data_IF_813430013714
#
_entry.id   IF_813430013714
#
_cell.length_a   1.000
_cell.length_b   1.000
_cell.length_c   1.000
_cell.angle_alpha   90.00
_cell.angle_beta   90.00
_cell.angle_gamma   90.00
#
_symmetry.space_group_name_H-M   'P 1'
#
loop_
_entity.id
_entity.type
_entity.pdbx_description
1 polymer ?
#
# COMPACT_ATOMS: atom_id res chain seq x y z
N UNK A 1 -7.02 -9.08 8.24
CA UNK A 1 -5.88 -9.97 9.07
C UNK A 1 -5.80 -11.35 9.01
N UNK A 2 -4.66 -11.85 8.30
CA UNK A 2 -5.21 -13.16 8.24
C UNK A 2 -3.82 -13.86 9.24
N UNK A 3 -4.50 -15.20 9.34
CA UNK A 3 -3.59 -16.08 10.80
C UNK A 3 -3.83 -17.26 10.64
N UNK A 4 -2.95 -18.16 10.34
CA UNK A 4 -2.70 -19.70 9.79
C UNK A 4 -1.81 -20.47 10.59
N UNK A 5 -1.88 -21.79 10.08
CA UNK A 5 -0.70 -22.63 10.34
C UNK A 5 -0.49 -22.65 9.25
N UNK A 6 0.99 -22.52 9.06
CA UNK A 6 1.97 -22.92 8.23
C UNK A 6 1.57 -24.05 6.89
N UNK A 7 1.99 -24.98 7.45
CA UNK A 7 1.76 -26.39 7.22
C UNK A 7 -0.09 -26.67 6.80
N UNK A 8 -1.07 -25.79 7.07
CA UNK A 8 -2.24 -25.74 6.72
C UNK A 8 -2.13 -24.84 5.10
N UNK A 9 -1.52 -23.76 5.32
CA UNK A 9 -1.73 -22.93 4.17
C UNK A 9 -0.62 -23.50 3.36
N UNK A 10 0.57 -24.17 3.38
CA UNK A 10 1.13 -24.98 2.37
C UNK A 10 0.40 -25.70 1.53
N UNK A 11 -0.20 -26.59 2.46
CA UNK A 11 -1.02 -27.99 1.83
C UNK A 11 -2.35 -27.11 0.83
N UNK A 12 -2.90 -25.75 1.57
CA UNK A 12 -4.29 -25.09 0.25
C UNK A 12 -3.23 -24.53 -0.62
N UNK A 13 -2.52 -24.40 -0.59
CA UNK A 13 -1.29 -23.36 -1.56
C UNK A 13 -0.84 -24.67 -2.63
N UNK A 14 -0.40 -25.83 -2.05
CA UNK A 14 -0.09 -26.51 -2.65
C UNK A 14 -1.36 -27.68 -4.36
N UNK A 15 -3.00 -27.58 -3.13
CA UNK A 15 -3.98 -27.98 -3.78
C UNK A 15 -4.80 -27.14 -4.61
N UNK A 16 -4.87 -25.14 -4.65
CA UNK A 16 -5.10 -24.14 -5.53
C UNK A 16 -3.98 -24.29 -6.30
N UNK A 17 -3.23 -24.00 -6.12
CA UNK A 17 -1.70 -22.98 -6.77
C UNK A 17 -0.74 -23.70 -6.76
N UNK A 18 -0.30 -25.47 -7.65
CA UNK A 18 0.71 -26.50 -7.32
C UNK A 18 2.17 -25.69 -8.27
N UNK A 19 1.23 -25.05 -9.43
CA UNK A 19 2.88 -24.38 -9.99
C UNK A 19 3.20 -23.19 -8.73
N UNK A 20 2.82 -22.54 -8.52
CA UNK A 20 3.03 -21.95 -7.12
C UNK A 20 3.94 -22.13 -6.06
N UNK A 21 3.33 -23.21 -5.19
CA UNK A 21 3.75 -24.25 -4.01
C UNK A 21 4.83 -24.75 -4.86
N UNK A 22 4.93 -25.09 -5.96
CA UNK A 22 6.09 -26.27 -6.57
C UNK A 22 7.65 -24.51 -6.67
N UNK A 23 7.21 -24.15 -6.72
CA UNK A 23 8.37 -22.67 -7.17
C UNK A 23 8.93 -22.22 -5.80
N UNK A 24 7.94 -21.56 -5.22
CA UNK A 24 8.19 -21.19 -3.51
C UNK A 24 8.73 -22.51 -2.81
N UNK A 25 8.59 -23.46 -2.86
CA UNK A 25 9.24 -24.85 -2.45
C UNK A 25 10.96 -24.87 -2.93
N UNK A 26 11.36 -24.97 -4.03
CA UNK A 26 12.18 -25.06 -4.91
C UNK A 26 13.20 -23.14 -4.20
N UNK A 27 12.58 -22.53 -3.95
CA UNK A 27 13.46 -21.34 -4.09
C UNK A 27 13.35 -21.68 -1.97
N UNK A 28 12.77 -22.22 -1.40
CA UNK A 28 13.17 -22.33 -0.13
C UNK A 28 14.05 -23.37 0.40
N UNK A 29 14.30 -24.28 -0.55
CA UNK A 29 15.05 -25.23 -1.05
C UNK A 29 16.27 -24.85 -0.22
N UNK A 30 16.82 -24.04 -1.67
CA UNK A 30 17.85 -23.34 -2.09
C UNK A 30 18.48 -22.33 -0.98
N UNK A 31 17.30 -21.70 0.03
CA UNK A 31 17.50 -20.63 1.13
C UNK A 31 18.57 -20.58 2.23
N UNK A 32 19.79 -19.80 2.19
CA UNK A 32 20.75 -20.06 2.99
C UNK A 32 21.74 -20.74 2.54
N UNK A 33 21.70 -21.36 1.21
CA UNK A 33 22.72 -22.26 0.65
C UNK A 33 23.34 -21.11 -0.53
N UNK A 34 24.73 -21.85 -1.00
CA UNK A 34 25.55 -20.89 -2.39
C UNK A 34 24.31 -20.67 -3.29
N UNK A 35 23.52 -21.48 -3.69
CA UNK A 35 22.85 -21.52 -4.82
C UNK A 35 21.40 -20.68 -4.87
N UNK A 36 21.18 -19.66 -3.46
CA UNK A 36 20.17 -19.16 -3.05
C UNK A 36 19.79 -18.35 -4.76
N UNK A 37 20.45 -17.18 -4.90
CA UNK A 37 20.52 -16.31 -5.89
C UNK A 37 20.50 -16.95 -7.49
N UNK A 38 21.04 -18.11 -7.18
CA UNK A 38 20.39 -17.97 -8.91
C UNK A 38 19.13 -18.89 -9.02
N UNK A 39 18.97 -19.97 -8.03
CA UNK A 39 17.68 -20.54 -7.97
C UNK A 39 16.19 -19.43 -7.87
N UNK A 40 16.52 -18.25 -6.98
CA UNK A 40 15.43 -17.12 -6.60
C UNK A 40 15.02 -16.25 -8.65
N UNK A 41 16.46 -16.04 -9.06
CA UNK A 41 16.54 -15.33 -9.96
C UNK A 41 16.37 -16.10 -11.40
N UNK A 42 15.60 -17.29 -11.40
CA UNK A 42 15.74 -18.34 -12.00
C UNK A 42 13.72 -18.90 -12.33
N UNK A 43 13.62 -18.88 -10.59
CA UNK A 43 11.96 -19.37 -10.43
C UNK A 43 11.45 -18.10 -10.09
N UNK A 44 11.71 -17.32 -9.17
CA UNK A 44 10.92 -16.34 -8.98
C UNK A 44 10.24 -15.48 -9.87
N UNK A 45 10.76 -15.21 -11.09
CA UNK A 45 9.99 -14.13 -12.47
C UNK A 45 9.13 -15.01 -13.17
N UNK A 46 9.25 -16.49 -12.77
CA UNK A 46 8.74 -17.56 -13.49
C UNK A 46 6.94 -17.77 -12.82
N UNK A 47 6.80 -17.31 -11.77
CA UNK A 47 5.89 -17.71 -10.81
C UNK A 47 4.47 -16.59 -11.36
N UNK A 48 3.17 -17.26 -10.76
CA UNK A 48 2.38 -16.44 -11.10
C UNK A 48 1.91 -15.34 -10.27
N UNK A 49 1.63 -13.97 -10.71
CA UNK A 49 1.41 -12.90 -9.69
C UNK A 49 0.13 -12.62 -9.08
N UNK A 50 0.10 -13.23 -7.95
CA UNK A 50 -1.90 -13.57 -7.63
C UNK A 50 -1.84 -13.06 -6.27
N UNK A 51 -2.50 -12.29 -5.46
CA UNK A 51 -2.84 -12.27 -4.22
C UNK A 51 -3.20 -13.54 -2.81
N UNK A 52 -2.76 -13.84 -1.73
CA UNK A 52 -3.07 -14.96 -1.20
C UNK A 52 -4.50 -14.74 -1.02
N UNK A 53 -5.40 -13.72 -0.85
CA UNK A 53 -6.98 -13.78 -1.23
C UNK A 53 -7.26 -14.95 -2.48
N UNK A 54 -6.62 -14.34 -3.60
CA UNK A 54 -7.77 -15.43 -4.56
C UNK A 54 -6.69 -16.78 -4.94
N UNK A 55 -5.27 -16.55 -4.42
CA UNK A 55 -4.55 -17.73 -4.50
C UNK A 55 -5.23 -19.06 -3.38
N UNK A 56 -5.49 -18.91 -2.37
CA UNK A 56 -5.60 -19.35 -1.06
C UNK A 56 -7.28 -19.37 -0.34
N UNK A 57 -7.20 -17.93 -0.28
CA UNK A 57 -8.31 -17.83 0.87
C UNK A 57 -9.68 -17.63 0.54
N UNK A 58 -10.22 -17.75 -0.95
CA UNK A 58 -11.52 -17.77 -1.73
C UNK A 58 -11.99 -19.63 -1.62
N UNK A 59 -11.02 -20.06 -1.84
CA UNK A 59 -10.96 -21.25 -2.41
C UNK A 59 -11.13 -22.28 -1.01
N UNK A 60 -10.33 -21.50 0.05
CA UNK A 60 -9.90 -22.42 1.01
C UNK A 60 -11.92 -21.96 1.92
N UNK A 61 -12.26 -21.07 1.71
CA UNK A 61 -13.53 -20.45 1.81
C UNK A 61 -14.35 -20.69 1.67
N UNK A 62 -14.40 -21.16 0.93
CA UNK A 62 -15.82 -21.94 -0.22
C UNK A 62 -15.72 -23.38 0.49
N UNK A 63 -14.69 -23.80 0.93
CA UNK A 63 -14.79 -25.22 1.22
C UNK A 63 -14.49 -25.47 3.25
N UNK A 64 -15.21 -24.40 3.10
CA UNK A 64 -15.22 -23.98 4.88
C UNK A 64 -14.13 -24.33 5.71
N UNK A 65 -12.97 -23.94 5.20
CA UNK A 65 -11.68 -24.12 6.06
C UNK A 65 -11.05 -22.45 6.43
N UNK A 66 -11.89 -21.44 6.91
CA UNK A 66 -11.75 -20.01 6.82
C UNK A 66 -12.98 -20.09 8.01
N UNK A 67 -12.42 -19.39 9.18
CA UNK A 67 -13.04 -18.62 9.73
C UNK A 67 -12.69 -17.17 10.29
N UNK A 68 -13.88 -16.40 10.49
CA UNK A 68 -14.01 -15.13 10.96
C UNK A 68 -14.11 -14.30 12.30
N UNK A 69 -13.39 -13.88 12.83
CA UNK A 69 -13.70 -13.61 14.09
C UNK A 69 -13.89 -11.78 13.83
N UNK A 70 -14.34 -11.10 14.33
CA UNK A 70 -14.65 -10.15 14.03
C UNK A 70 -14.31 -9.40 15.34
N UNK A 71 -14.07 -8.02 15.26
CA UNK A 71 -13.21 -7.20 16.15
C UNK A 71 -13.23 -5.95 15.74
N UNK A 72 -13.55 -5.09 16.89
CA UNK A 72 -13.73 -3.91 17.07
C UNK A 72 -12.35 -2.89 17.91
N UNK A 73 -11.52 -3.11 17.38
CA UNK A 73 -10.46 -2.46 18.02
C UNK A 73 -9.63 -1.27 17.20
N UNK A 74 -9.94 -0.40 16.73
CA UNK A 74 -10.33 0.74 15.69
C UNK A 74 -8.56 0.27 14.73
N UNK A 75 -9.06 -0.45 13.81
CA UNK A 75 -7.76 -0.94 13.23
C UNK A 75 -8.48 -0.12 11.47
N UNK A 76 -7.76 0.68 11.38
CA UNK A 76 -7.48 1.25 9.86
C UNK A 76 -6.37 0.28 9.33
N UNK A 77 -6.60 0.50 7.70
CA UNK A 77 -5.70 0.29 6.61
C UNK A 77 -5.09 0.98 6.17
N UNK A 78 -4.33 1.77 6.50
CA UNK A 78 -3.63 3.06 6.31
C UNK A 78 -2.83 2.69 4.63
N UNK A 79 -3.59 2.44 3.69
CA UNK A 79 -3.51 2.34 2.51
C UNK A 79 -2.73 3.28 1.20
N UNK A 80 -3.41 4.54 1.84
CA UNK A 80 -3.16 5.56 1.15
C UNK A 80 -3.46 6.91 2.05
N UNK A 81 -3.30 8.37 1.88
CA UNK A 81 -3.40 9.26 2.05
C UNK A 81 -4.64 9.79 2.97
N UNK A 82 -5.76 9.11 2.11
CA UNK A 82 -7.51 9.29 3.13
C UNK A 82 -7.20 9.25 4.70
N UNK A 83 -7.03 7.44 4.83
CA UNK A 83 -7.11 7.22 6.31
C UNK A 83 -6.33 7.83 7.06
N UNK A 84 -4.97 8.37 6.69
CA UNK A 84 -4.19 9.33 7.49
C UNK A 84 -4.30 10.81 8.39
N UNK A 85 -5.69 11.07 7.63
CA UNK A 85 -6.99 12.62 8.16
C UNK A 85 -7.63 11.83 9.20
N UNK A 86 -8.26 10.37 9.27
CA UNK A 86 -8.92 9.94 10.43
C UNK A 86 -8.00 9.57 11.25
N UNK A 87 -6.64 9.23 11.14
CA UNK A 87 -6.00 8.48 12.03
C UNK A 87 -5.19 8.88 13.07
N UNK A 88 -4.30 10.41 12.13
CA UNK A 88 -3.61 11.63 12.83
C UNK A 88 -4.27 12.53 13.60
N UNK A 89 -3.60 13.19 14.42
CA UNK A 89 -4.08 14.61 15.00
C UNK A 89 -4.38 15.85 14.20
N UNK A 90 -5.59 15.89 13.95
CA UNK A 90 -6.20 16.91 13.36
C UNK A 90 -6.09 18.69 14.02
N UNK A 91 -5.80 19.57 13.31
CA UNK A 91 -6.40 20.97 14.03
C UNK A 91 -7.43 21.20 14.04
N UNK A 92 -8.24 22.19 15.07
CA UNK A 92 -9.74 22.49 14.66
C UNK A 92 -10.33 22.67 13.39
N UNK A 93 -9.78 22.70 12.34
CA UNK A 93 -10.16 22.83 11.26
C UNK A 93 -10.46 21.47 10.14
N UNK A 94 -9.85 20.38 10.70
CA UNK A 94 -9.76 18.93 10.40
C UNK A 94 -8.17 18.69 9.78
N UNK A 95 -7.64 19.56 9.38
CA UNK A 95 -6.39 19.24 8.97
C UNK A 95 -5.54 18.87 9.38
N UNK A 96 -4.91 17.94 8.85
CA UNK A 96 -3.65 17.36 9.11
C UNK A 96 -2.37 17.18 8.33
N UNK A 97 -1.17 17.59 9.12
CA UNK A 97 0.10 17.94 8.20
C UNK A 97 0.94 17.23 9.23
N UNK A 98 1.52 16.24 7.95
CA UNK A 98 2.54 15.41 8.54
C UNK A 98 3.91 16.42 8.53
N UNK A 99 4.87 16.13 9.31
CA UNK A 99 6.10 16.66 9.69
C UNK A 99 5.76 17.89 10.03
N UNK A 100 7.06 18.60 10.44
CA UNK A 100 6.98 19.93 10.39
C UNK A 100 8.41 20.31 10.08
N UNK A 101 8.48 20.54 8.84
CA UNK A 101 9.50 20.97 7.90
C UNK A 101 9.77 22.65 8.48
N UNK A 102 10.65 23.21 8.15
CA UNK A 102 10.37 24.94 8.06
C UNK A 102 10.87 25.30 6.65
N UNK A 103 10.29 25.86 5.78
CA UNK A 103 9.27 26.90 6.28
C UNK A 103 7.92 26.62 6.77
N UNK A 104 7.12 25.23 6.75
CA UNK A 104 6.48 24.65 7.00
C UNK A 104 4.80 25.12 6.23
N UNK A 105 3.63 24.93 6.85
CA UNK A 105 2.29 25.43 5.87
C UNK A 105 1.79 25.99 6.33
N UNK A 106 0.93 26.90 5.30
CA UNK A 106 0.44 28.10 5.45
C UNK A 106 -1.80 27.68 5.36
N UNK A 107 -2.26 27.64 6.23
CA UNK A 107 -3.68 27.54 5.73
C UNK A 107 -4.56 28.42 6.17
N UNK A 108 -5.23 29.27 5.12
CA UNK A 108 -6.57 29.92 5.69
C UNK A 108 -7.55 29.82 4.68
N UNK A 109 -8.90 30.13 5.71
CA UNK A 109 -9.90 29.28 5.10
C UNK A 109 -9.94 27.82 4.68
N UNK A 110 -9.02 26.97 5.18
CA UNK A 110 -9.16 25.82 4.46
C UNK A 110 -9.06 24.78 5.59
N UNK A 111 -9.88 23.67 4.90
CA UNK A 111 -10.45 22.43 5.78
C UNK A 111 -10.11 20.88 5.23
N UNK A 112 -9.89 19.84 6.90
CA UNK A 112 -10.19 18.55 6.32
C UNK A 112 -9.07 18.52 5.25
N UNK A 113 -7.46 19.47 5.15
CA UNK A 113 -6.66 18.90 3.92
C UNK A 113 -5.84 17.59 4.71
N UNK A 114 -5.22 16.79 4.04
CA UNK A 114 -4.08 16.13 4.34
C UNK A 114 -2.95 16.74 3.48
N UNK A 115 -1.86 17.38 4.47
CA UNK A 115 0.01 17.94 3.66
C UNK A 115 0.56 17.24 4.01
N UNK A 116 1.56 16.90 3.48
CA UNK A 116 2.86 16.51 3.69
C UNK A 116 3.86 17.25 2.95
N UNK A 117 4.22 18.33 2.82
CA UNK A 117 5.32 18.93 3.02
C UNK A 117 6.78 18.81 3.11
N UNK A 118 7.20 17.80 2.14
CA UNK A 118 8.59 17.10 2.40
C UNK A 118 9.68 17.56 1.59
N UNK A 119 9.47 18.98 0.66
CA UNK A 119 10.29 19.36 -0.47
C UNK A 119 11.35 20.61 0.25
N UNK A 120 10.62 20.66 1.40
CA UNK A 120 11.36 21.77 2.40
C UNK A 120 10.89 23.13 1.91
N UNK A 121 9.98 23.51 0.75
CA UNK A 121 9.21 24.83 0.54
C UNK A 121 8.02 24.69 1.02
N UNK A 122 7.59 26.34 1.43
CA UNK A 122 6.25 26.81 2.18
C UNK A 122 5.15 26.19 1.10
N UNK A 123 4.35 25.39 1.87
CA UNK A 123 3.07 24.50 1.05
C UNK A 123 1.92 25.90 1.48
N UNK A 124 1.07 26.84 0.64
CA UNK A 124 0.37 27.57 1.26
C UNK A 124 -0.74 27.23 0.72
N UNK A 125 -2.17 27.43 1.26
CA UNK A 125 -3.52 26.94 0.95
C UNK A 125 -4.57 28.00 1.46
N UNK A 126 -5.57 28.20 0.22
CA UNK A 126 -6.37 29.50 0.76
C UNK A 126 -8.03 29.06 -0.10
N UNK A 127 -8.70 28.62 0.97
CA UNK A 127 -10.25 28.71 0.66
C UNK A 127 -10.31 27.09 -0.34
N UNK A 128 -9.42 26.10 0.29
CA UNK A 128 -9.55 24.72 -0.04
C UNK A 128 -10.09 23.96 0.77
N UNK A 129 -10.57 22.76 0.36
CA UNK A 129 -11.65 21.94 0.99
C UNK A 129 -11.73 20.39 0.77
N UNK A 130 -10.75 18.98 1.69
CA UNK A 130 -10.87 17.97 1.54
C UNK A 130 -9.88 17.88 0.72
N UNK A 131 -8.60 18.04 0.47
CA UNK A 131 -7.83 17.62 -0.20
C UNK A 131 -6.12 17.11 -0.06
N UNK A 132 -5.69 16.31 -0.48
CA UNK A 132 -4.34 15.83 -0.19
C UNK A 132 -3.47 16.57 -1.13
N UNK A 133 -2.46 17.37 -0.58
CA UNK A 133 -1.46 18.00 -1.09
C UNK A 133 0.23 16.79 -0.33
N UNK A 134 0.63 16.38 -1.14
CA UNK A 134 2.14 16.49 -0.99
C UNK A 134 3.09 16.76 -1.97
N UNK A 135 3.95 17.16 -1.32
CA UNK A 135 4.92 18.22 -1.91
C UNK A 135 6.53 17.82 -1.76
N UNK A 136 6.85 16.66 -2.74
CA UNK A 136 8.08 15.78 -2.71
C UNK A 136 9.16 16.92 -3.86
N UNK A 137 10.60 16.47 -3.63
CA UNK A 137 11.40 17.64 -4.23
C UNK A 137 11.68 17.44 -5.72
N UNK A 138 10.66 16.81 -5.95
CA UNK A 138 10.50 16.39 -7.34
C UNK A 138 9.08 16.36 -8.26
N UNK A 139 7.93 16.36 -7.25
CA UNK A 139 6.78 16.48 -7.63
C UNK A 139 6.03 16.63 -6.81
N UNK A 140 4.54 17.45 -7.28
CA UNK A 140 3.47 18.01 -6.45
C UNK A 140 2.13 17.22 -6.62
N UNK A 141 1.85 16.42 -5.72
CA UNK A 141 0.30 15.82 -5.70
C UNK A 141 -0.64 16.46 -5.01
N UNK A 142 -1.90 16.81 -5.94
CA UNK A 142 -2.66 17.75 -5.56
C UNK A 142 -4.34 16.32 -6.02
N UNK A 143 -4.97 15.97 -4.82
CA UNK A 143 -6.38 15.64 -5.47
C UNK A 143 -7.24 15.71 -4.51
N UNK A 144 -8.41 15.35 -4.21
CA UNK A 144 -9.75 14.88 -3.42
C UNK A 144 -9.38 13.84 -2.65
N UNK A 145 -9.37 14.43 -1.20
CA UNK A 145 -9.29 12.93 -0.12
C UNK A 145 -9.98 11.82 -0.78
N UNK A 146 -10.85 11.98 -0.99
CA UNK A 146 -11.75 10.78 -1.33
C UNK A 146 -11.15 10.11 -2.63
N UNK A 147 -10.16 10.61 -3.55
CA UNK A 147 -9.89 10.18 -4.68
C UNK A 147 -8.21 9.67 -4.50
N UNK A 148 -8.19 9.47 -3.27
CA UNK A 148 -6.41 9.47 -2.89
C UNK A 148 -5.55 7.84 -3.61
N UNK A 149 -6.84 7.14 -3.40
CA UNK A 149 -6.65 5.33 -4.28
C UNK A 149 -6.47 5.49 -5.71
N UNK A 150 -7.10 6.63 -6.55
CA UNK A 150 -7.04 6.99 -7.67
C UNK A 150 -5.39 7.52 -8.50
N UNK A 151 -4.72 7.82 -7.07
CA UNK A 151 -3.30 8.42 -8.05
C UNK A 151 -2.43 7.08 -8.69
N UNK A 152 -2.87 6.01 -8.59
CA UNK A 152 -2.35 4.89 -9.21
C UNK A 152 -2.46 4.94 -10.96
N UNK A 153 -3.62 5.62 -10.77
CA UNK A 153 -4.01 5.76 -12.90
C UNK A 153 -2.81 7.20 -12.94
N UNK A 154 -2.32 7.91 -12.04
CA UNK A 154 -1.26 8.70 -12.41
C UNK A 154 0.18 8.31 -12.81
N UNK A 155 0.54 7.08 -12.04
CA UNK A 155 1.44 6.46 -12.08
C UNK A 155 1.26 5.61 -13.34
N UNK A 156 0.63 4.45 -13.72
CA UNK A 156 0.28 3.75 -14.84
C UNK A 156 0.69 5.09 -15.86
N UNK A 157 -0.04 5.97 -16.20
CA UNK A 157 0.12 6.98 -16.98
C UNK A 157 1.33 7.70 -17.14
N UNK A 158 2.42 7.93 -16.00
CA UNK A 158 3.79 8.36 -16.02
C UNK A 158 4.69 7.17 -16.59
N UNK A 159 4.31 5.84 -16.20
CA UNK A 159 4.96 4.63 -16.72
C UNK A 159 4.77 4.68 -18.14
N UNK A 160 3.45 4.76 -18.67
CA UNK A 160 3.53 4.69 -20.17
C UNK A 160 3.95 5.89 -20.78
N UNK A 161 4.52 7.27 -20.58
CA UNK A 161 5.34 8.07 -21.19
C UNK A 161 6.81 7.99 -20.75
N UNK A 162 7.46 6.89 -20.02
CA UNK A 162 8.42 6.49 -19.79
C UNK A 162 9.32 7.65 -18.91
N UNK A 163 8.18 8.07 -18.13
CA UNK A 163 8.60 9.05 -17.02
C UNK A 163 8.62 8.49 -15.52
N UNK A 164 9.65 7.22 -15.85
CA UNK A 164 9.81 6.61 -14.51
C UNK A 164 10.36 7.35 -13.37
N UNK A 165 11.26 8.71 -13.48
CA UNK A 165 11.93 9.06 -12.60
C UNK A 165 10.87 9.82 -11.31
N UNK A 166 9.11 10.30 -11.60
CA UNK A 166 8.52 10.18 -10.56
C UNK A 166 7.35 8.96 -9.99
N UNK A 167 8.19 7.58 -10.14
CA UNK A 167 7.15 6.92 -10.12
C UNK A 167 8.02 5.87 -8.22
#
# INVERSE_FOLDING_TARGET
MFVWRVDVFLAELARQQPALHAGVTSIAAAWGTPEQDDVLGAVWPTLPKISVDYAVMEGAATAGRVATVPGDFGWNDVGDFHPLGDVLPADPAGNVVLGAPKPGVLLHDSSGLVVVPHSGRLVAALGVHDLVVVDTPDAVLVCPRERAQDVKALVDDLKARGEEGYV
#
